data_IF_544885929688
#
_entry.id   IF_544885929688
#
_cell.length_a   1.000
_cell.length_b   1.000
_cell.length_c   1.000
_cell.angle_alpha   90.00
_cell.angle_beta   90.00
_cell.angle_gamma   90.00
#
_symmetry.space_group_name_H-M   'P 1'
#
loop_
_entity.id
_entity.type
_entity.pdbx_description
1 polymer ?
#
# COMPACT_ATOMS: atom_id res chain seq x y z
N UNK A 1 -9.18 5.86 -6.11
CA UNK A 1 -8.06 6.05 -4.74
C UNK A 1 -6.46 6.65 -5.17
N UNK A 2 -6.12 7.61 -4.27
CA UNK A 2 -5.03 8.42 -4.60
C UNK A 2 -3.56 7.73 -3.42
N UNK A 3 -2.83 6.83 -3.14
CA UNK A 3 -2.06 6.74 -2.29
C UNK A 3 -0.38 7.48 -2.45
N UNK A 4 -0.36 8.30 -1.33
CA UNK A 4 0.97 8.24 -1.28
C UNK A 4 1.81 7.31 -0.88
N UNK A 5 2.74 7.07 -1.97
CA UNK A 5 3.89 6.40 -1.51
C UNK A 5 4.61 6.33 -0.28
N UNK A 6 4.96 5.85 0.41
CA UNK A 6 5.23 5.92 1.81
C UNK A 6 5.64 7.57 2.36
N UNK A 7 4.18 7.91 2.00
CA UNK A 7 3.89 9.04 2.83
C UNK A 7 4.38 10.34 1.44
N UNK A 8 4.20 11.88 1.53
CA UNK A 8 4.76 12.37 0.53
C UNK A 8 6.31 12.37 0.10
N UNK A 9 6.73 11.22 -0.05
CA UNK A 9 8.14 11.16 -0.36
C UNK A 9 9.29 11.92 -1.17
N UNK A 10 8.46 12.87 -2.29
CA UNK A 10 9.03 13.77 -2.60
C UNK A 10 9.36 15.03 -2.14
N UNK A 11 8.79 15.18 -1.53
CA UNK A 11 8.35 16.44 -0.62
C UNK A 11 9.07 16.12 0.78
N UNK A 12 8.98 15.07 1.71
CA UNK A 12 9.47 14.28 3.02
C UNK A 12 10.38 13.31 2.78
N UNK A 13 11.15 13.07 4.13
CA UNK A 13 11.95 12.00 4.11
C UNK A 13 10.84 11.11 3.96
N UNK A 14 11.15 9.88 3.56
CA UNK A 14 9.73 8.69 3.44
C UNK A 14 9.42 8.10 4.51
N UNK A 15 8.33 7.47 4.57
CA UNK A 15 8.11 6.63 5.78
C UNK A 15 8.14 6.87 7.27
N UNK A 16 7.76 8.39 7.42
CA UNK A 16 8.03 9.09 8.64
C UNK A 16 6.30 9.63 8.69
N UNK A 17 6.16 9.70 10.21
CA UNK A 17 4.92 10.77 10.37
C UNK A 17 4.99 12.20 9.71
N UNK A 18 6.14 12.72 9.66
CA UNK A 18 5.69 13.82 8.54
C UNK A 18 5.61 13.73 7.90
N UNK A 19 5.99 12.97 6.83
CA UNK A 19 5.75 12.64 5.71
C UNK A 19 4.03 11.98 5.33
N UNK A 20 3.95 11.10 5.77
CA UNK A 20 2.29 11.05 5.88
C UNK A 20 1.37 12.15 6.40
N UNK A 21 1.66 12.96 7.14
CA UNK A 21 0.92 14.07 7.68
C UNK A 21 0.84 15.03 6.31
N UNK A 22 2.06 15.05 6.24
CA UNK A 22 2.05 16.09 4.83
C UNK A 22 1.44 16.21 3.60
N UNK A 23 1.42 14.53 2.85
CA UNK A 23 0.49 13.86 2.25
C UNK A 23 -1.17 14.37 2.20
N UNK A 24 -1.47 13.85 3.48
CA UNK A 24 -2.94 14.35 3.99
C UNK A 24 -3.00 15.57 3.62
N UNK A 25 -2.36 16.82 4.36
CA UNK A 25 -2.35 17.80 3.80
C UNK A 25 -2.61 18.65 2.50
N UNK A 26 -1.75 17.68 1.73
CA UNK A 26 -1.54 17.77 0.22
C UNK A 26 -2.93 17.16 -0.40
N UNK A 27 -4.16 16.44 0.18
CA UNK A 27 -5.50 16.09 -0.04
C UNK A 27 -4.93 14.37 -0.35
N UNK A 28 -4.14 13.79 -0.14
CA UNK A 28 -4.27 11.97 -0.44
C UNK A 28 -5.63 11.45 0.19
N UNK A 29 -5.77 10.49 -0.70
CA UNK A 29 -7.02 9.53 0.11
C UNK A 29 -6.93 8.64 0.56
N UNK A 30 -5.22 8.02 0.47
CA UNK A 30 -5.00 7.31 0.76
C UNK A 30 -3.06 7.53 1.28
N UNK A 31 -2.71 6.54 1.99
CA UNK A 31 -1.35 6.49 2.36
C UNK A 31 -0.42 5.24 2.22
N UNK A 32 0.31 5.14 2.06
CA UNK A 32 1.16 3.83 1.65
C UNK A 32 2.60 3.94 2.67
N UNK A 33 2.60 2.76 3.05
CA UNK A 33 4.00 2.47 3.28
C UNK A 33 4.27 0.86 3.37
N UNK A 34 5.57 0.51 4.06
CA UNK A 34 6.58 -0.88 3.85
C UNK A 34 6.29 -1.44 5.23
N UNK A 35 5.90 -2.28 5.81
CA UNK A 35 5.84 -2.75 7.00
C UNK A 35 6.56 -3.77 7.69
N UNK A 36 7.62 -4.22 8.64
CA UNK A 36 8.54 -4.98 9.16
C UNK A 36 8.52 -5.41 10.65
N UNK A 37 8.12 -6.55 11.15
CA UNK A 37 8.26 -6.83 12.58
C UNK A 37 9.31 -7.09 12.85
N UNK A 38 9.37 -5.90 14.23
CA UNK A 38 10.60 -5.99 15.47
C UNK A 38 10.93 -7.07 16.20
N UNK A 39 11.89 -7.71 16.95
CA UNK A 39 12.64 -8.91 17.64
C UNK A 39 11.35 -8.77 18.91
N UNK A 40 10.62 -7.57 19.46
CA UNK A 40 9.95 -8.21 20.26
C UNK A 40 8.21 -7.94 19.86
N UNK A 41 8.31 -7.91 18.84
CA UNK A 41 6.53 -8.10 17.63
C UNK A 41 6.05 -6.84 17.52
N UNK A 42 6.23 -5.57 17.40
CA UNK A 42 6.04 -4.49 17.34
C UNK A 42 6.01 -4.19 15.55
N UNK A 43 4.95 -3.93 14.77
CA UNK A 43 4.92 -3.31 13.77
C UNK A 43 5.54 -2.24 12.94
N UNK A 44 6.52 -1.78 12.28
CA UNK A 44 7.26 -0.73 12.30
C UNK A 44 7.20 -0.38 10.53
N UNK A 45 7.32 1.19 10.20
CA UNK A 45 7.65 1.31 9.05
C UNK A 45 8.49 1.99 8.43
N UNK A 46 9.13 1.20 7.78
CA UNK A 46 10.49 1.35 6.55
C UNK A 46 10.76 0.66 5.46
N UNK A 47 11.23 1.23 4.48
CA UNK A 47 11.39 0.35 2.84
C UNK A 47 12.71 -0.48 3.16
N UNK A 48 14.01 -0.44 3.61
CA UNK A 48 14.75 -1.17 3.79
C UNK A 48 14.72 -2.50 4.55
N UNK A 49 13.77 -2.47 5.51
CA UNK A 49 13.97 -3.44 6.84
C UNK A 49 15.24 -3.53 7.50
N UNK A 50 16.20 -2.34 7.81
CA UNK A 50 17.26 -2.59 7.96
C UNK A 50 17.30 -0.90 8.80
N UNK A 51 18.05 -0.97 9.58
CA UNK A 51 18.74 0.17 10.33
C UNK A 51 20.13 0.36 9.95
N UNK A 52 20.63 1.42 10.03
CA UNK A 52 22.66 1.54 10.43
C UNK A 52 22.89 1.66 11.79
N UNK A 53 23.72 1.00 12.18
CA UNK A 53 24.41 1.20 13.24
C UNK A 53 25.49 0.61 13.22
N UNK A 54 26.60 1.85 13.79
CA UNK A 54 28.59 1.67 13.16
C UNK A 54 28.47 1.53 12.07
N UNK A 55 28.19 1.50 10.74
CA UNK A 55 28.44 1.42 9.49
C UNK A 55 27.97 0.01 8.62
N UNK A 56 27.02 -0.87 10.23
CA UNK A 56 26.68 -1.69 9.64
C UNK A 56 25.39 -1.94 9.11
N UNK A 57 24.55 -2.65 8.45
CA UNK A 57 23.00 -2.97 8.05
C UNK A 57 22.39 -3.84 8.85
N UNK A 58 21.97 -3.31 10.07
CA UNK A 58 20.93 -4.31 11.01
C UNK A 58 19.69 -4.60 10.77
N UNK A 59 19.02 -5.61 10.66
CA UNK A 59 18.08 -5.94 10.21
C UNK A 59 17.08 -5.71 11.24
N UNK A 60 15.77 -5.32 10.71
CA UNK A 60 14.63 -4.98 11.71
C UNK A 60 13.90 -6.06 12.73
N UNK A 61 14.01 -7.31 12.67
CA UNK A 61 13.45 -7.99 12.88
C UNK A 61 14.73 -8.65 14.46
N UNK A 62 15.77 -8.50 14.52
CA UNK A 62 16.75 -8.37 15.01
C UNK A 62 17.29 -7.30 16.27
N UNK A 63 16.15 -6.34 15.97
CA UNK A 63 16.09 -4.82 16.96
C UNK A 63 14.56 -4.93 17.67
N UNK A 64 14.88 -4.32 19.00
CA UNK A 64 13.51 -4.39 19.96
C UNK A 64 13.21 -2.49 19.26
N UNK A 65 11.70 -2.24 19.33
CA UNK A 65 11.08 -0.91 18.96
C UNK A 65 11.82 -0.05 19.12
N UNK A 66 12.23 -0.07 21.00
CA UNK A 66 13.18 1.05 21.81
C UNK A 66 14.06 1.40 21.29
N UNK A 67 14.67 0.41 20.28
CA UNK A 67 16.11 0.88 20.07
C UNK A 67 16.26 1.06 18.79
N UNK A 68 14.82 1.50 17.95
CA UNK A 68 14.95 1.96 16.61
C UNK A 68 14.69 3.55 16.87
N UNK A 69 15.93 4.21 15.51
CA UNK A 69 15.50 5.58 15.06
C UNK A 69 13.72 6.04 15.58
N UNK A 70 14.12 7.12 15.61
CA UNK A 70 12.35 8.06 15.48
C UNK A 70 12.25 8.41 14.92
N UNK A 71 12.83 8.33 13.35
CA UNK A 71 12.56 8.30 12.01
C UNK A 71 11.80 7.27 11.40
N UNK A 72 11.97 6.09 11.88
CA UNK A 72 11.20 4.24 12.02
C UNK A 72 10.27 4.43 12.68
N UNK A 73 8.81 5.15 12.49
CA UNK A 73 7.31 4.82 13.86
C UNK A 73 7.00 3.76 13.41
N UNK A 74 6.08 3.30 14.75
CA UNK A 74 5.57 2.37 14.83
C UNK A 74 4.08 2.28 14.08
N UNK A 75 3.54 1.61 13.69
CA UNK A 75 2.32 1.65 12.67
C UNK A 75 1.18 2.18 13.89
N UNK A 76 1.12 1.82 14.92
CA UNK A 76 0.28 2.71 15.96
C UNK A 76 0.71 4.01 16.07
N UNK A 77 2.12 4.69 16.37
CA UNK A 77 2.35 5.94 15.93
C UNK A 77 1.20 6.53 15.14
N UNK A 78 2.07 6.14 13.86
CA UNK A 78 1.46 6.74 12.29
C UNK A 78 -0.04 6.75 12.66
N UNK A 79 -0.52 5.62 12.40
CA UNK A 79 -1.85 5.98 12.81
C UNK A 79 -2.53 6.77 14.32
N UNK A 80 -2.11 7.00 15.18
CA UNK A 80 -1.83 8.00 15.94
C UNK A 80 -2.25 9.71 15.78
N UNK A 81 -0.93 9.60 14.77
CA UNK A 81 -0.53 10.91 14.33
C UNK A 81 -1.33 11.86 13.07
N UNK A 82 -1.93 10.49 12.42
CA UNK A 82 -2.78 11.19 11.17
C UNK A 82 -3.89 10.92 10.76
N UNK A 83 -4.64 12.15 11.14
CA UNK A 83 -6.32 12.21 11.75
C UNK A 83 -7.17 11.92 10.35
N UNK A 84 -8.16 12.34 10.51
CA UNK A 84 -9.26 12.18 9.83
C UNK A 84 -9.34 10.61 8.48
N UNK A 85 -10.17 10.88 7.67
CA UNK A 85 -10.58 9.21 6.88
C UNK A 85 -9.58 9.16 5.30
N UNK A 86 -8.72 7.88 5.46
CA UNK A 86 -7.90 7.90 4.59
C UNK A 86 -7.88 6.21 3.93
N UNK A 87 -7.61 5.70 3.07
CA UNK A 87 -7.35 4.50 2.74
C UNK A 87 -5.77 3.96 3.13
N UNK A 88 -5.47 2.92 4.33
CA UNK A 88 -4.02 2.85 4.43
C UNK A 88 -3.37 1.77 3.23
N UNK A 89 -2.70 1.56 2.62
CA UNK A 89 -2.29 0.26 1.68
C UNK A 89 -0.96 -0.11 2.50
N UNK A 90 -0.28 -1.14 2.83
CA UNK A 90 0.73 -2.03 3.60
C UNK A 90 1.19 -3.16 2.98
N UNK A 91 2.62 -2.41 1.97
CA UNK A 91 3.60 -3.56 1.77
C UNK A 91 3.85 -4.32 2.87
N UNK A 92 3.73 -6.04 2.97
CA UNK A 92 3.64 -6.83 4.30
C UNK A 92 4.99 -7.16 3.50
N UNK A 93 6.16 -6.81 3.93
CA UNK A 93 8.13 -7.20 3.44
C UNK A 93 8.08 -8.25 4.26
N UNK A 94 7.70 -8.73 5.79
CA UNK A 94 7.46 -10.01 6.61
C UNK A 94 6.46 -10.46 6.92
N UNK A 95 6.14 -11.51 6.45
CA UNK A 95 4.43 -11.54 6.51
C UNK A 95 4.54 -12.34 8.43
N UNK A 96 5.20 -12.45 8.93
CA UNK A 96 4.81 -12.33 10.28
C UNK A 96 4.52 -11.11 10.90
N UNK A 97 4.88 -10.12 10.39
CA UNK A 97 3.96 -8.48 10.93
C UNK A 97 2.45 -8.74 10.82
N UNK A 98 1.80 -9.69 10.20
CA UNK A 98 0.66 -9.51 9.71
C UNK A 98 -0.24 -9.34 10.92
N UNK A 99 -0.12 -10.34 12.21
CA UNK A 99 -0.58 -10.27 13.31
C UNK A 99 -0.57 -9.11 14.23
N UNK A 100 0.39 -8.84 14.06
CA UNK A 100 1.39 -7.19 14.85
C UNK A 100 0.37 -5.98 14.13
N UNK A 101 0.11 -6.44 12.66
CA UNK A 101 -0.75 -5.00 11.97
C UNK A 101 -2.20 -4.96 12.50
N UNK A 102 -2.79 -5.95 12.35
CA UNK A 102 -4.26 -6.24 11.73
C UNK A 102 -4.32 -5.04 13.74
N UNK A 103 -3.81 -6.41 14.96
CA UNK A 103 -3.85 -5.77 15.94
C UNK A 103 -3.47 -4.32 16.28
N UNK A 104 -2.67 -3.65 15.60
CA UNK A 104 -2.32 -1.82 15.78
C UNK A 104 -3.66 -1.23 15.15
N UNK A 105 -4.02 -2.14 13.97
CA UNK A 105 -5.29 -1.46 13.51
C UNK A 105 -6.50 -1.26 14.31
N UNK A 106 -7.07 -2.30 15.22
CA UNK A 106 -8.11 -2.87 15.95
C UNK A 106 -7.59 -2.02 16.92
N UNK A 107 -6.76 -1.59 17.53
CA UNK A 107 -6.00 -1.20 19.04
C UNK A 107 -6.20 0.29 18.83
N UNK A 108 -5.69 0.87 17.82
CA UNK A 108 -6.11 2.21 17.76
C UNK A 108 -7.30 3.07 16.86
N UNK A 109 -7.07 2.28 15.65
CA UNK A 109 -8.56 2.84 14.27
C UNK A 109 -9.10 1.79 14.15
N UNK A 110 -9.97 0.67 14.61
CA UNK A 110 -10.85 -0.20 14.26
C UNK A 110 -11.79 0.14 13.04
N UNK A 111 -12.01 1.45 13.24
CA UNK A 111 -13.03 1.56 11.53
C UNK A 111 -12.39 1.64 10.50
N UNK A 112 -10.58 1.63 10.55
CA UNK A 112 -9.67 1.58 9.42
C UNK A 112 -9.57 0.45 8.67
N UNK A 113 -10.09 -1.03 9.70
CA UNK A 113 -9.48 -2.41 9.22
C UNK A 113 -10.54 -2.52 7.80
N UNK A 114 -11.72 -1.87 7.50
CA UNK A 114 -12.08 -1.69 6.42
C UNK A 114 -12.09 -1.20 5.15
N UNK A 115 -10.75 -0.17 5.61
CA UNK A 115 -10.39 0.83 4.60
C UNK A 115 -8.75 0.61 4.33
N UNK A 116 -8.25 -0.92 4.73
CA UNK A 116 -6.60 -1.47 5.32
C UNK A 116 -6.55 -2.51 3.99
N UNK A 117 -5.92 -2.03 2.85
CA UNK A 117 -5.13 -3.01 2.06
C UNK A 117 -4.00 -3.46 2.42
N UNK A 118 -3.87 -5.01 2.49
CA UNK A 118 -2.90 -5.44 2.83
C UNK A 118 -2.06 -6.42 1.78
N UNK A 119 -1.02 -5.86 1.52
CA UNK A 119 0.07 -6.36 0.00
C UNK A 119 1.07 -7.17 0.55
N UNK A 120 1.16 -8.37 -0.13
CA UNK A 120 2.20 -8.94 -0.27
C UNK A 120 2.65 -9.32 -2.59
N UNK A 121 3.80 -10.00 -2.41
CA UNK A 121 4.21 -10.31 -3.88
C UNK A 121 4.03 -11.62 -4.07
N UNK A 122 3.40 -12.77 -3.16
CA UNK A 122 2.76 -14.04 -3.22
C UNK A 122 1.73 -14.24 -2.61
N UNK A 123 0.72 -14.18 -3.90
CA UNK A 123 -0.55 -14.25 -3.25
C UNK A 123 -1.04 -15.53 -2.44
N UNK A 124 -0.49 -16.62 -2.39
CA UNK A 124 -1.06 -17.73 -1.36
C UNK A 124 -0.74 -16.72 -0.07
N UNK A 125 -0.04 -16.63 0.06
CA UNK A 125 0.98 -15.78 1.81
C UNK A 125 -0.48 -14.82 1.87
N UNK A 126 -0.94 -14.01 1.21
CA UNK A 126 -2.09 -12.98 0.80
C UNK A 126 -3.25 -13.21 1.00
N UNK A 127 -3.32 -14.82 0.40
CA UNK A 127 -5.30 -15.74 0.65
C UNK A 127 -4.94 -16.44 2.06
N UNK A 128 -3.83 -16.33 2.37
CA UNK A 128 -3.67 -16.72 3.99
C UNK A 128 -4.19 -16.23 5.22
N UNK A 129 -3.98 -15.12 4.45
CA UNK A 129 -4.50 -13.48 5.83
C UNK A 129 -6.03 -13.55 5.58
N UNK A 130 -6.72 -14.04 5.17
CA UNK A 130 -8.30 -13.76 4.99
C UNK A 130 -9.40 -14.09 6.18
N UNK A 131 -9.09 -15.64 6.45
CA UNK A 131 -9.29 -15.75 8.02
C UNK A 131 -9.20 -14.89 9.57
N UNK A 132 -7.93 -13.97 8.99
CA UNK A 132 -7.47 -13.15 10.25
C UNK A 132 -8.39 -11.30 10.16
N UNK A 133 -8.67 -11.36 9.16
CA UNK A 133 -9.17 -10.47 8.64
C UNK A 133 -10.06 -9.70 7.67
N UNK A 134 -10.55 -8.46 7.71
CA UNK A 134 -11.99 -8.07 6.96
C UNK A 134 -11.25 -6.79 6.20
N UNK A 135 -9.76 -6.47 6.44
CA UNK A 135 -9.18 -5.95 5.17
C UNK A 135 -8.99 -6.17 3.87
N UNK A 136 -8.80 -5.37 3.02
CA UNK A 136 -8.70 -5.89 1.48
C UNK A 136 -7.56 -5.99 1.55
N UNK A 137 -7.63 -7.52 0.95
CA UNK A 137 -6.03 -8.32 0.51
C UNK A 137 -5.72 -8.08 -1.38
N UNK A 138 -4.78 -7.49 -1.21
CA UNK A 138 -3.40 -7.20 -2.78
C UNK A 138 -2.55 -8.56 -2.92
N UNK A 139 -3.08 -9.05 -4.20
CA UNK A 139 -2.03 -9.41 -4.85
C UNK A 139 -1.31 -8.80 -5.58
N UNK A 140 0.38 -7.95 -4.96
CA UNK A 140 1.03 -7.09 -6.04
C UNK A 140 2.45 -7.57 -6.56
N UNK A 141 1.75 -7.68 -7.92
CA UNK A 141 3.01 -8.45 -8.77
C UNK A 141 3.19 -7.49 -9.83
N UNK A 142 3.76 -8.44 -11.03
CA UNK A 142 4.16 -8.02 -12.19
C UNK A 142 3.52 -9.11 -13.28
N UNK A 143 3.00 -8.32 -14.68
CA UNK A 143 2.25 -9.13 -15.30
C UNK A 143 3.45 -10.22 -15.98
N UNK A 144 4.71 -10.28 -16.06
CA UNK A 144 5.51 -11.19 -16.26
C UNK A 144 5.72 -12.12 -15.34
N UNK A 145 5.02 -12.15 -14.01
CA UNK A 145 5.43 -12.98 -13.40
C UNK A 145 3.82 -13.65 -13.12
N UNK A 146 2.73 -13.37 -13.81
CA UNK A 146 1.53 -14.13 -14.05
C UNK A 146 1.96 -15.61 -14.86
N UNK A 147 2.35 -16.75 -15.05
CA UNK A 147 2.31 -17.64 -15.58
C UNK A 147 1.38 -18.26 -16.25
N UNK A 148 0.24 -18.37 -15.34
CA UNK A 148 -1.03 -19.01 -15.43
C UNK A 148 -1.42 -18.02 -16.71
N UNK A 149 -1.30 -16.41 -17.26
CA UNK A 149 -2.25 -15.72 -17.90
C UNK A 149 -3.05 -15.05 -16.49
N UNK A 150 -3.51 -13.82 -16.73
CA UNK A 150 -4.25 -12.71 -16.83
C UNK A 150 -5.57 -13.26 -15.76
N UNK A 151 -6.46 -14.14 -16.97
CA UNK A 151 -7.49 -14.59 -16.64
C UNK A 151 -7.76 -15.24 -15.46
N UNK A 152 -6.69 -16.45 -15.74
CA UNK A 152 -7.19 -17.36 -15.09
C UNK A 152 -6.40 -16.99 -13.55
N UNK A 153 -5.19 -15.85 -13.54
CA UNK A 153 -5.04 -15.37 -12.15
C UNK A 153 -6.12 -14.49 -11.39
N UNK A 154 -7.27 -13.40 -12.34
CA UNK A 154 -8.38 -12.95 -11.79
C UNK A 154 -9.21 -13.73 -11.04
N UNK A 155 -9.40 -14.92 -11.94
CA UNK A 155 -10.45 -16.09 -11.25
C UNK A 155 -10.19 -16.63 -9.67
N UNK A 156 -8.46 -16.99 -9.63
CA UNK A 156 -7.76 -17.24 -8.68
C UNK A 156 -8.09 -16.35 -7.34
N UNK A 157 -7.66 -15.28 -7.74
CA UNK A 157 -8.05 -13.78 -6.80
C UNK A 157 -9.27 -14.51 -6.14
N UNK A 158 -10.07 -14.33 -7.01
CA UNK A 158 -11.51 -14.40 -6.66
C UNK A 158 -12.43 -15.66 -5.79
N UNK A 159 -11.71 -16.44 -6.44
CA UNK A 159 -11.63 -17.57 -5.47
C UNK A 159 -11.29 -17.82 -4.05
N UNK A 160 -9.95 -17.35 -4.04
CA UNK A 160 -8.96 -17.04 -2.99
C UNK A 160 -9.25 -15.93 -1.93
N UNK A 161 -10.18 -15.09 -2.09
CA UNK A 161 -11.05 -13.47 -1.41
C UNK A 161 -9.93 -12.87 -1.33
N UNK A 162 -9.17 -12.66 -2.12
CA UNK A 162 -8.35 -11.94 -2.81
C UNK A 162 -8.67 -10.58 -3.43
N UNK A 163 -9.05 -9.70 -3.02
CA UNK A 163 -9.66 -8.39 -3.41
C UNK A 163 -9.34 -7.30 -4.74
N UNK A 164 -7.92 -7.38 -4.87
CA UNK A 164 -7.17 -6.70 -5.64
C UNK A 164 -5.88 -6.81 -6.28
N UNK A 165 -6.06 -6.55 -7.46
CA UNK A 165 -4.56 -6.71 -8.03
C UNK A 165 -3.77 -5.62 -7.99
N UNK A 166 -2.16 -5.53 -7.33
CA UNK A 166 -1.47 -4.34 -7.86
C UNK A 166 -0.51 -4.88 -8.95
N UNK A 167 -0.47 -3.67 -9.73
CA UNK A 167 1.20 -4.26 -10.84
C UNK A 167 1.90 -2.51 -11.13
N UNK A 168 2.85 -2.95 -11.80
CA UNK A 168 3.42 -1.59 -12.44
C UNK A 168 2.86 -0.61 -13.63
N UNK A 169 2.42 0.52 -13.61
CA UNK A 169 1.68 1.31 -14.85
C UNK A 169 2.55 0.99 -16.13
N UNK A 170 2.96 0.05 -16.68
CA UNK A 170 3.83 -0.20 -17.48
C UNK A 170 3.11 -1.88 -18.18
N UNK A 171 2.61 -2.51 -16.91
CA UNK A 171 2.22 -3.64 -17.29
C UNK A 171 0.44 -3.82 -17.31
N UNK A 172 -0.14 -2.27 -17.07
CA UNK A 172 -1.75 -1.79 -16.94
C UNK A 172 -2.18 -2.05 -18.52
N UNK A 173 -3.17 -1.86 -19.28
CA UNK A 173 -3.80 -1.09 -20.52
C UNK A 173 -5.41 -1.63 -20.26
N UNK A 174 -6.39 -0.82 -20.80
CA UNK A 174 -7.81 -0.87 -21.04
C UNK A 174 -8.41 -2.37 -20.51
N UNK A 175 -7.78 -2.95 -21.18
CA UNK A 175 -8.18 -4.70 -21.43
C UNK A 175 -8.57 -5.37 -20.37
N UNK A 176 -6.72 -5.22 -19.65
CA UNK A 176 -6.37 -5.83 -18.34
C UNK A 176 -7.26 -5.46 -17.46
N UNK A 177 -7.48 -4.54 -17.52
CA UNK A 177 -8.59 -3.11 -16.57
C UNK A 177 -9.91 -3.61 -16.35
N UNK A 178 -10.45 -3.99 -17.53
CA UNK A 178 -11.69 -4.49 -17.81
C UNK A 178 -11.56 -6.05 -17.72
N UNK A 179 -10.93 -6.76 -17.36
CA UNK A 179 -10.70 -8.30 -17.21
C UNK A 179 -10.95 -8.03 -15.75
N UNK A 180 -9.48 -7.79 -15.27
CA UNK A 180 -10.16 -7.67 -13.75
C UNK A 180 -11.40 -7.88 -12.79
N UNK A 181 -12.24 -6.51 -13.53
CA UNK A 181 -13.27 -5.95 -12.92
C UNK A 181 -14.51 -6.84 -13.57
N UNK A 182 -14.34 -7.76 -14.32
CA UNK A 182 -15.15 -9.05 -14.85
C UNK A 182 -15.59 -9.89 -13.23
N UNK A 183 -14.34 -10.03 -12.89
CA UNK A 183 -14.04 -10.63 -11.55
C UNK A 183 -14.07 -10.09 -10.18
N UNK A 184 -14.83 -8.77 -10.67
CA UNK A 184 -14.67 -8.04 -9.22
C UNK A 184 -13.81 -7.76 -8.95
N UNK A 185 -12.56 -7.85 -9.29
CA UNK A 185 -11.31 -7.30 -8.70
C UNK A 185 -10.89 -5.58 -8.71
N UNK A 186 -10.27 -5.62 -7.55
CA UNK A 186 -10.11 -4.11 -7.72
C UNK A 186 -8.62 -3.78 -8.30
N UNK A 187 -8.08 -2.71 -8.92
CA UNK A 187 -7.31 -2.42 -9.95
C UNK A 187 -6.23 -1.67 -9.41
N UNK A 188 -4.74 -1.43 -9.18
CA UNK A 188 -4.31 -1.14 -8.30
C UNK A 188 -2.98 -0.79 -9.09
N UNK A 189 -2.28 0.30 -9.39
CA UNK A 189 -0.79 0.59 -10.10
C UNK A 189 0.11 1.43 -9.49
N UNK A 190 1.42 1.03 -9.68
CA UNK A 190 2.54 1.88 -8.91
C UNK A 190 3.09 2.37 -9.97
N UNK A 191 3.94 3.18 -9.28
CA UNK A 191 5.08 3.85 -10.01
C UNK A 191 4.82 4.94 -10.66
N UNK A 192 3.68 5.86 -10.42
CA UNK A 192 2.86 6.50 -10.97
C UNK A 192 3.57 8.20 -10.89
N UNK A 193 4.61 7.99 -11.44
CA UNK A 193 5.28 9.60 -11.41
C UNK A 193 5.16 10.66 -12.02
N UNK A 194 4.38 10.13 -13.26
CA UNK A 194 4.52 11.50 -14.61
C UNK A 194 2.91 11.86 -14.99
N UNK A 195 2.67 13.44 -15.09
CA UNK A 195 1.00 13.43 -15.45
C UNK A 195 0.47 12.65 -16.17
N UNK A 196 1.13 12.16 -17.74
CA UNK A 196 0.55 11.53 -18.09
C UNK A 196 0.11 10.07 -18.06
N UNK A 197 1.58 9.72 -17.20
CA UNK A 197 0.96 8.35 -17.15
C UNK A 197 -0.28 8.16 -15.57
N UNK A 198 -0.20 8.99 -14.92
CA UNK A 198 -1.58 9.32 -13.82
C UNK A 198 -2.34 9.48 -14.46
N UNK A 199 -2.65 10.56 -15.47
CA UNK A 199 -4.37 10.81 -16.69
C UNK A 199 -4.65 9.77 -17.52
N UNK A 200 -3.57 8.60 -18.08
CA UNK A 200 -3.62 7.45 -18.61
C UNK A 200 -4.52 6.41 -17.50
N UNK A 201 -3.49 6.23 -16.32
CA UNK A 201 -3.91 5.02 -15.66
C UNK A 201 -5.63 5.39 -15.04
N UNK A 202 -5.87 6.52 -14.68
CA UNK A 202 -7.07 6.93 -14.77
C UNK A 202 -8.11 7.25 -15.52
N UNK A 203 -8.09 7.09 -17.32
CA UNK A 203 -8.61 6.95 -17.93
C UNK A 203 -9.25 5.27 -18.38
N UNK A 204 -8.04 4.54 -18.06
CA UNK A 204 -7.97 3.12 -18.35
C UNK A 204 -8.98 2.73 -17.09
N UNK A 205 -9.54 3.46 -16.17
CA UNK A 205 -10.25 2.81 -15.28
C UNK A 205 -10.04 2.09 -13.75
N UNK A 206 -8.35 2.35 -13.99
CA UNK A 206 -7.82 1.97 -12.30
C UNK A 206 -8.61 2.74 -11.30
N UNK A 207 -8.72 1.75 -10.14
CA UNK A 207 -9.49 2.04 -9.16
C UNK A 207 -8.40 2.59 -7.74
N UNK A 208 -7.00 3.10 -8.67
CA UNK A 208 -6.05 3.74 -7.60
C UNK A 208 -5.04 3.21 -7.78
N UNK A 209 -3.87 4.78 -7.44
CA UNK A 209 -2.80 4.94 -8.40
C UNK A 209 -1.79 5.17 -7.13
N UNK A 210 -0.65 5.29 -6.77
CA UNK A 210 0.79 5.15 -6.03
C UNK A 210 1.36 6.13 -6.69
N UNK A 211 1.43 6.76 -5.86
CA UNK A 211 3.25 8.16 -6.76
C UNK A 211 3.86 8.63 -5.81
N UNK A 212 4.83 8.91 -5.51
CA UNK A 212 5.44 9.93 -4.79
C UNK A 212 5.76 11.59 -4.77
N UNK A 213 4.97 11.75 -5.69
CA UNK A 213 4.39 13.07 -6.33
C UNK A 213 3.16 13.29 -5.78
N UNK A 214 2.78 13.94 -4.38
CA UNK A 214 0.66 13.53 -3.89
C UNK A 214 0.67 14.77 -4.58
N UNK A 215 0.99 15.81 -4.54
CA UNK A 215 0.77 16.70 -5.49
C UNK A 215 0.29 16.87 -6.62
N UNK A 216 0.82 16.25 -7.83
CA UNK A 216 0.46 15.85 -8.73
C UNK A 216 -0.27 15.05 -9.07
N UNK A 217 -0.33 13.71 -7.94
CA UNK A 217 -1.22 12.56 -8.21
C UNK A 217 -2.62 13.09 -7.91
N UNK A 218 -3.00 14.12 -6.74
CA UNK A 218 -4.00 14.76 -6.64
C UNK A 218 -4.88 15.64 -7.25
N UNK A 219 -4.06 16.32 -8.38
CA UNK A 219 -4.24 17.21 -9.94
C UNK A 219 -4.97 16.31 -10.59
N UNK A 220 -4.11 15.31 -10.68
CA UNK A 220 -4.87 14.76 -11.80
C UNK A 220 -5.92 13.82 -11.35
N UNK A 221 -6.15 13.35 -10.25
CA UNK A 221 -6.99 13.10 -9.25
C UNK A 221 -8.43 13.57 -9.55
N UNK A 222 -8.18 15.03 -9.49
CA UNK A 222 -9.01 16.09 -9.23
C UNK A 222 -9.62 16.45 -10.56
N UNK A 223 -8.85 16.47 -11.11
CA UNK A 223 -9.34 16.50 -12.89
C UNK A 223 -10.33 15.36 -13.17
N UNK A 224 -10.15 14.31 -13.06
CA UNK A 224 -10.92 12.55 -13.27
C UNK A 224 -12.47 12.88 -12.40
N UNK A 225 -12.47 13.48 -11.46
CA UNK A 225 -13.85 13.54 -10.88
C UNK A 225 -14.41 14.68 -11.31
N UNK A 226 -13.64 15.80 -11.68
CA UNK A 226 -14.54 16.75 -12.20
C UNK A 226 -15.14 16.73 -13.82
N UNK A 227 -14.64 16.20 -14.33
CA UNK A 227 -14.95 15.51 -15.69
C UNK A 227 -16.25 14.64 -15.92
N UNK A 228 -16.67 14.16 -14.63
CA UNK A 228 -17.58 12.90 -14.56
C UNK A 228 -19.01 13.92 -14.02
N UNK A 229 -18.94 15.38 -13.54
CA UNK A 229 -20.46 15.36 -13.54
C UNK A 229 -20.95 16.42 -14.20
#
# INVERSE_FOLDING_TARGET
>A
MAFAHRGARAHAPENTITAFQLALRLGATGLESDVWLTSDGVAVLDHDGVVKRRGRRIPLSTVRRDDLPEHVPALADMLRSCPGDFDLSLDVKDPAAIEAVIEAVRAVRPQLETRLWLCHHDWRTVASWRPLTTARLVDSTRLARIKEGAERRAAILAESGIDCINMHHTDWNGGLVALFHRFERFTLGWDMQQDHVLNDAFRMGLDGVFSDHTDRMMEAYAAQIGTGA
#
